data_IF_639470448119
#
_entry.id   IF_639470448119
#
_cell.length_a   1.000
_cell.length_b   1.000
_cell.length_c   1.000
_cell.angle_alpha   90.00
_cell.angle_beta   90.00
_cell.angle_gamma   90.00
#
_symmetry.space_group_name_H-M   'P 1'
#
loop_
_entity.id
_entity.type
_entity.pdbx_description
1 polymer ?
#
# COMPACT_ATOMS: atom_id res chain seq x y z
N UNK A 1 -11.54 1.12 25.75
CA UNK A 1 -11.61 0.28 24.84
C UNK A 1 -10.12 0.24 24.19
N UNK A 2 -9.60 -1.02 24.55
CA UNK A 2 -7.87 -1.46 24.84
C UNK A 2 -7.70 -1.13 23.32
N UNK A 3 -6.43 -0.18 23.31
CA UNK A 3 -5.97 -0.43 21.36
C UNK A 3 -4.95 -1.39 21.33
N UNK A 4 -5.68 -1.93 20.81
CA UNK A 4 -4.74 -3.44 20.59
C UNK A 4 -3.71 -2.59 19.95
N UNK A 5 -2.26 -3.32 19.97
CA UNK A 5 -0.99 -2.38 19.44
C UNK A 5 -0.82 -2.80 17.92
N UNK A 6 -0.80 -1.67 17.46
CA UNK A 6 -0.41 -1.95 15.79
C UNK A 6 -0.46 -2.97 15.01
N UNK A 7 0.54 -3.45 16.21
CA UNK A 7 1.90 -4.16 15.71
C UNK A 7 1.07 -5.54 15.84
N UNK A 8 0.68 -6.14 16.54
CA UNK A 8 -0.50 -7.35 16.77
C UNK A 8 -1.54 -7.55 16.23
N UNK A 9 -1.89 -6.63 15.14
CA UNK A 9 -2.69 -6.78 14.30
C UNK A 9 -2.23 -7.67 12.78
N UNK A 10 -2.54 -8.50 12.23
CA UNK A 10 -1.99 -9.60 11.03
C UNK A 10 -2.10 -8.67 9.93
N UNK A 11 -1.07 -8.90 8.91
CA UNK A 11 -1.34 -8.42 7.40
C UNK A 11 -2.77 -8.38 6.88
N UNK A 12 -3.70 -9.27 7.44
CA UNK A 12 -5.55 -10.18 6.55
C UNK A 12 -5.92 -8.91 7.07
N UNK A 13 -5.98 -9.11 8.48
CA UNK A 13 -6.65 -8.27 8.90
C UNK A 13 -6.66 -6.73 9.25
N UNK A 14 -5.16 -6.38 8.57
CA UNK A 14 -5.18 -4.43 8.54
C UNK A 14 -5.80 -4.71 6.88
N UNK A 15 -5.58 -5.72 5.89
CA UNK A 15 -6.49 -5.68 4.52
C UNK A 15 -8.26 -5.70 4.92
N UNK A 16 -8.34 -6.24 5.64
CA UNK A 16 -10.02 -6.04 5.66
C UNK A 16 -10.32 -5.00 6.53
N UNK A 17 -9.78 -4.19 7.44
CA UNK A 17 -10.12 -2.91 7.82
C UNK A 17 -9.73 -2.08 6.79
N UNK A 18 -8.75 -1.99 5.67
CA UNK A 18 -8.68 -1.29 4.51
C UNK A 18 -9.59 -1.57 3.85
N UNK A 19 -10.06 -2.25 3.71
CA UNK A 19 -11.65 -2.85 2.78
C UNK A 19 -12.40 -2.52 3.37
N UNK A 20 -12.96 -2.22 4.12
CA UNK A 20 -13.77 -2.01 5.16
C UNK A 20 -13.82 -0.22 5.29
N UNK A 21 -12.65 0.06 5.10
CA UNK A 21 -12.94 1.76 5.31
C UNK A 21 -12.72 2.28 3.97
N UNK A 22 -13.00 1.70 3.13
CA UNK A 22 -13.06 2.25 1.45
C UNK A 22 -14.77 2.21 1.39
N UNK A 23 -14.58 3.00 0.47
CA UNK A 23 -16.05 3.70 0.59
C UNK A 23 -17.07 2.66 -0.84
N UNK A 24 -18.05 2.66 -0.55
CA UNK A 24 -19.01 1.22 -1.32
C UNK A 24 -18.98 0.07 -0.41
N UNK A 25 -17.89 0.15 0.66
CA UNK A 25 -18.25 -0.94 1.59
C UNK A 25 -19.09 -1.09 2.65
N UNK A 26 -19.86 0.04 2.89
CA UNK A 26 -20.72 0.08 4.45
C UNK A 26 -21.55 -0.86 3.87
N UNK A 27 -21.43 -1.65 5.12
CA UNK A 27 -22.58 -2.54 5.42
C UNK A 27 -21.97 -4.04 4.81
N UNK A 28 -20.99 -4.16 3.79
CA UNK A 28 -20.52 -5.55 3.52
C UNK A 28 -20.30 -6.32 4.90
N UNK A 29 -20.44 -7.52 4.24
CA UNK A 29 -20.50 -8.92 5.44
C UNK A 29 -18.73 -8.64 5.92
N UNK A 30 -18.42 -8.79 7.11
CA UNK A 30 -17.17 -8.71 7.43
C UNK A 30 -16.17 -9.97 6.65
N UNK A 31 -16.86 -11.27 6.76
CA UNK A 31 -16.48 -11.96 6.13
C UNK A 31 -16.43 -12.53 4.39
N UNK A 32 -17.12 -11.72 4.29
CA UNK A 32 -17.06 -11.55 2.70
C UNK A 32 -15.21 -10.81 2.22
N UNK A 33 -15.22 -9.79 3.24
CA UNK A 33 -13.89 -8.54 3.49
C UNK A 33 -12.52 -9.17 3.58
N UNK A 34 -13.18 -10.66 4.46
CA UNK A 34 -11.71 -11.46 4.90
C UNK A 34 -11.64 -11.69 3.50
N UNK A 35 -12.41 -12.63 2.75
CA UNK A 35 -12.28 -13.38 1.84
C UNK A 35 -11.47 -12.53 0.72
N UNK A 36 -12.26 -11.40 0.27
CA UNK A 36 -11.40 -10.66 -0.69
C UNK A 36 -10.00 -10.11 -0.27
N UNK A 37 -9.74 -9.82 1.21
CA UNK A 37 -8.73 -9.57 1.62
C UNK A 37 -7.36 -10.55 1.31
N UNK A 38 -8.03 -11.54 1.97
CA UNK A 38 -7.04 -13.12 1.61
C UNK A 38 -6.62 -13.47 -0.06
N UNK A 39 -8.16 -12.88 -0.75
CA UNK A 39 -7.61 -13.18 -2.09
C UNK A 39 -6.47 -12.12 -2.98
N UNK A 40 -6.65 -11.34 -2.23
CA UNK A 40 -5.95 -9.91 -3.13
C UNK A 40 -4.45 -10.14 -2.05
N UNK A 41 -4.04 -10.58 -1.47
CA UNK A 41 -3.06 -10.65 -0.50
C UNK A 41 -1.98 -12.14 -1.49
N UNK A 42 -2.84 -12.89 -1.59
CA UNK A 42 -2.01 -14.16 -2.10
C UNK A 42 -2.44 -13.72 -3.46
N UNK A 43 -2.82 -12.63 -4.14
CA UNK A 43 -2.84 -12.75 -5.53
C UNK A 43 -1.69 -11.60 -5.45
N UNK A 44 -1.20 -10.71 -4.98
CA UNK A 44 -0.27 -10.13 -5.11
C UNK A 44 0.70 -10.57 -4.30
N UNK A 45 1.35 -11.58 -3.11
CA UNK A 45 2.50 -12.21 -3.39
C UNK A 45 2.65 -12.83 -4.48
N UNK A 46 1.53 -13.38 -5.78
CA UNK A 46 2.36 -14.39 -6.39
C UNK A 46 2.54 -14.16 -7.55
N UNK A 47 1.77 -12.69 -7.84
CA UNK A 47 2.52 -11.83 -8.94
C UNK A 47 3.79 -11.74 -9.44
N UNK A 48 3.99 -12.90 -10.16
CA UNK A 48 5.17 -12.37 -11.20
C UNK A 48 5.05 -11.19 -12.00
N UNK A 49 5.59 -10.06 -11.83
CA UNK A 49 5.72 -8.67 -12.48
C UNK A 49 7.03 -9.59 -13.61
N UNK A 50 7.48 -9.65 -14.78
CA UNK A 50 8.46 -9.80 -15.35
C UNK A 50 9.32 -8.97 -14.86
N UNK A 51 10.97 -8.85 -14.39
CA UNK A 51 11.75 -7.92 -14.42
C UNK A 51 11.45 -6.47 -15.40
N UNK A 52 10.68 -5.84 -15.09
CA UNK A 52 10.31 -4.54 -16.11
C UNK A 52 11.70 -4.18 -16.03
N UNK A 53 12.35 -4.16 -16.79
CA UNK A 53 13.12 -2.84 -17.15
C UNK A 53 12.54 -1.83 -16.68
N UNK A 54 13.19 -1.48 -15.11
CA UNK A 54 12.69 -0.37 -13.87
C UNK A 54 11.43 0.35 -14.55
N UNK A 55 10.20 0.13 -14.29
CA UNK A 55 9.02 0.85 -14.39
C UNK A 55 9.27 1.93 -15.82
N UNK A 56 9.35 1.84 -16.99
CA UNK A 56 9.59 3.12 -17.76
C UNK A 56 8.74 4.16 -17.50
N UNK A 57 8.36 4.22 -16.34
CA UNK A 57 7.94 5.26 -15.40
C UNK A 57 9.02 6.09 -15.08
N UNK A 58 9.24 7.27 -14.95
CA UNK A 58 10.27 7.99 -14.42
C UNK A 58 10.20 7.91 -13.18
N UNK A 59 11.26 8.12 -12.18
CA UNK A 59 11.16 8.10 -10.26
C UNK A 59 11.54 10.04 -10.47
N UNK A 60 10.45 10.81 -9.63
CA UNK A 60 10.83 11.85 -9.42
C UNK A 60 10.68 11.89 -7.71
N UNK A 61 11.36 12.83 -7.31
CA UNK A 61 11.59 12.80 -5.57
C UNK A 61 10.49 14.11 -5.49
N UNK A 62 9.96 14.26 -4.47
CA UNK A 62 9.01 15.48 -3.84
C UNK A 62 8.67 15.30 -2.35
N UNK A 63 8.52 16.34 -2.15
CA UNK A 63 8.63 16.78 -0.13
C UNK A 63 7.78 17.53 0.16
N UNK A 64 6.15 17.16 -0.34
CA UNK A 64 5.56 17.62 0.27
C UNK A 64 4.18 16.68 0.31
N UNK A 65 4.50 14.93 0.45
CA UNK A 65 3.59 14.26 0.72
C UNK A 65 3.09 13.92 1.95
N UNK A 66 3.74 14.72 3.19
CA UNK A 66 3.10 15.03 4.54
C UNK A 66 1.53 15.43 4.16
N UNK A 67 1.72 16.81 3.44
CA UNK A 67 0.58 17.41 3.32
C UNK A 67 -0.44 16.38 2.39
N UNK A 68 -0.05 15.59 1.27
CA UNK A 68 -0.89 14.62 0.60
C UNK A 68 -0.77 13.60 1.19
N UNK A 69 -0.52 13.01 2.54
CA UNK A 69 -0.55 11.49 3.18
C UNK A 69 -0.11 10.15 1.95
N UNK A 70 0.67 10.57 1.57
CA UNK A 70 1.38 9.63 0.65
C UNK A 70 2.63 9.15 0.49
N UNK A 71 2.92 8.24 0.85
CA UNK A 71 5.05 7.85 1.07
C UNK A 71 5.16 7.54 -0.75
N UNK A 72 4.21 7.46 -1.60
CA UNK A 72 4.31 7.34 -3.64
C UNK A 72 3.22 7.74 -4.33
N UNK A 73 3.24 7.82 -5.26
CA UNK A 73 2.63 7.76 -6.19
C UNK A 73 2.41 7.18 -7.58
N UNK A 74 1.85 6.67 -8.62
CA UNK A 74 2.19 6.36 -9.61
C UNK A 74 1.07 7.04 -10.67
N UNK A 75 1.62 8.10 -11.84
CA UNK A 75 0.72 8.72 -12.70
C UNK A 75 0.91 8.06 -14.42
N UNK A 76 -0.16 7.71 -15.11
CA UNK A 76 0.08 7.10 -16.34
C UNK A 76 0.50 7.75 -17.23
N UNK A 77 0.32 9.15 -17.44
CA UNK A 77 0.75 9.94 -18.43
C UNK A 77 1.34 11.37 -18.26
N UNK A 78 3.26 11.44 -18.51
CA UNK A 78 3.53 10.19 -18.68
C UNK A 78 3.99 9.17 -17.69
N UNK A 79 3.93 7.92 -17.58
CA UNK A 79 4.36 7.15 -16.94
C UNK A 79 5.28 8.07 -15.89
N UNK A 80 4.85 8.00 -14.51
CA UNK A 80 5.52 8.73 -13.87
C UNK A 80 5.59 7.90 -12.17
N UNK A 81 6.45 7.80 -11.60
CA UNK A 81 6.18 7.46 -9.91
C UNK A 81 6.84 8.86 -8.79
N UNK A 82 5.81 9.24 -8.91
CA UNK A 82 6.27 10.06 -7.63
C UNK A 82 6.50 9.64 -6.11
N UNK A 83 7.95 9.93 -5.77
CA UNK A 83 8.35 9.45 -4.18
C UNK A 83 7.88 10.76 -3.12
N UNK A 84 7.62 10.52 -2.26
CA UNK A 84 7.60 11.29 -1.24
C UNK A 84 8.73 11.55 -0.39
N UNK A 85 9.42 12.44 0.05
CA UNK A 85 11.00 12.25 0.45
C UNK A 85 11.05 12.50 2.26
N UNK A 86 9.58 12.88 2.49
CA UNK A 86 9.60 13.70 3.53
C UNK A 86 8.59 12.55 4.40
N UNK A 87 7.54 11.76 4.02
CA UNK A 87 6.73 10.83 4.45
C UNK A 87 8.36 9.28 4.50
N UNK A 88 8.81 9.08 3.15
CA UNK A 88 9.60 8.41 3.28
C UNK A 88 10.95 8.53 4.95
N UNK A 89 10.94 9.54 4.94
CA UNK A 89 11.84 9.51 6.10
C UNK A 89 11.23 9.46 7.47
N UNK A 90 10.04 10.19 7.94
CA UNK A 90 9.01 9.99 8.62
C UNK A 90 8.53 8.15 8.66
N UNK A 91 8.41 7.48 7.62
CA UNK A 91 8.15 6.31 7.71
C UNK A 91 9.22 5.54 8.71
N UNK A 92 10.59 5.61 8.00
CA UNK A 92 11.60 5.21 8.45
C UNK A 92 11.64 5.42 10.09
N UNK A 93 11.80 6.73 10.30
CA UNK A 93 12.00 7.20 12.03
C UNK A 93 10.87 6.38 12.59
N UNK A 94 9.56 6.55 12.08
CA UNK A 94 8.50 5.32 12.72
C UNK A 94 9.11 3.39 12.70
N UNK A 95 9.97 3.26 11.91
CA UNK A 95 10.11 2.15 12.10
C UNK A 95 11.44 1.67 13.40
N UNK A 96 12.20 3.24 12.96
CA UNK A 96 13.11 2.95 14.37
C UNK A 96 11.98 2.72 15.84
N UNK A 97 11.60 3.79 15.77
CA UNK A 97 10.62 4.19 17.11
C UNK A 97 10.07 3.14 17.68
N UNK A 98 9.06 2.16 17.04
CA UNK A 98 8.97 1.37 17.38
C UNK A 98 9.55 -0.27 16.82
N UNK A 99 10.58 -0.07 16.96
CA UNK A 99 11.81 -1.20 16.82
C UNK A 99 11.13 -2.40 16.17
N UNK A 100 10.55 -2.00 14.66
CA UNK A 100 10.20 -2.79 13.49
C UNK A 100 11.66 -2.99 12.75
N UNK A 101 12.88 -2.91 12.66
CA UNK A 101 14.00 -3.58 12.23
C UNK A 101 14.23 -5.00 11.51
N UNK A 102 13.87 -5.65 12.30
CA UNK A 102 13.61 -6.97 12.19
C UNK A 102 12.79 -7.34 10.54
N UNK A 103 11.72 -6.14 11.16
CA UNK A 103 10.89 -6.43 9.48
C UNK A 103 11.00 -5.69 8.76
N UNK A 104 11.62 -4.15 8.68
CA UNK A 104 11.54 -3.04 7.77
C UNK A 104 12.97 -2.73 8.18
N UNK A 105 13.88 -3.32 7.07
CA UNK A 105 15.41 -3.13 7.17
C UNK A 105 15.92 -1.50 6.88
N UNK A 106 16.71 -1.06 7.21
CA UNK A 106 17.21 0.41 6.34
C UNK A 106 16.93 0.74 4.91
N UNK A 107 16.20 1.14 4.10
CA UNK A 107 15.88 1.63 2.92
C UNK A 107 14.69 0.33 2.38
N UNK A 108 14.44 -0.44 3.33
CA UNK A 108 13.27 -1.38 2.67
C UNK A 108 12.20 -0.61 2.84
N UNK A 109 11.60 1.19 2.97
CA UNK A 109 10.07 1.52 3.21
C UNK A 109 10.52 2.24 1.62
N UNK A 110 11.65 2.52 0.96
CA UNK A 110 11.49 3.41 -0.07
C UNK A 110 11.76 2.33 -1.07
N UNK A 111 12.37 0.99 -1.07
CA UNK A 111 11.99 -0.09 -1.78
C UNK A 111 10.90 -0.89 -1.92
N UNK A 112 10.22 -1.00 -1.09
CA UNK A 112 8.38 -0.94 -0.47
C UNK A 112 7.40 -0.30 -1.59
N UNK A 113 7.52 0.92 -0.92
CA UNK A 113 6.98 1.78 -2.08
C UNK A 113 7.12 2.09 -3.65
N UNK A 114 7.97 1.90 -4.49
CA UNK A 114 8.44 1.72 -5.70
C UNK A 114 7.55 0.64 -5.93
N UNK A 115 7.95 -0.86 -4.98
CA UNK A 115 7.33 -1.86 -5.36
C UNK A 115 5.51 -2.08 -5.62
N UNK A 116 5.45 -1.24 -4.76
CA UNK A 116 3.58 -1.05 -4.53
C UNK A 116 3.42 -0.22 -6.08
N UNK A 117 4.10 0.71 -5.99
CA UNK A 117 4.11 1.97 -7.44
C UNK A 117 3.94 0.63 -8.64
N UNK A 118 4.70 0.12 -8.81
CA UNK A 118 4.53 -1.04 -9.87
C UNK A 118 3.43 -1.88 -10.01
N UNK A 119 3.25 -2.33 -9.17
CA UNK A 119 1.45 -3.26 -9.05
C UNK A 119 0.69 -1.83 -9.61
N UNK A 120 0.64 -1.03 -8.91
CA UNK A 120 -0.27 -0.06 -10.00
C UNK A 120 -0.26 0.30 -11.23
N UNK A 121 0.83 0.15 -11.78
CA UNK A 121 1.03 0.44 -13.24
C UNK A 121 0.95 -0.55 -13.78
N UNK A 122 0.77 -2.29 -13.63
CA UNK A 122 0.60 -3.21 -14.05
C UNK A 122 -1.40 -3.41 -13.55
N UNK A 123 -1.47 -3.15 -12.73
CA UNK A 123 -2.96 -3.40 -12.91
C UNK A 123 -4.26 -2.37 -12.81
N UNK A 124 -3.37 -0.92 -13.68
CA UNK A 124 -4.06 0.18 -14.20
C UNK A 124 -5.06 -0.26 -15.00
N UNK A 125 -4.32 -1.28 -16.12
CA UNK A 125 -5.11 -1.85 -17.05
C UNK A 125 -4.54 -3.08 -17.35
N UNK A 126 -5.49 -3.84 -18.40
CA UNK A 126 -5.26 -5.05 -19.16
C UNK A 126 -5.13 -6.65 -18.39
N UNK A 127 -4.67 -7.21 -18.67
CA UNK A 127 -4.86 -8.80 -18.33
C UNK A 127 -4.87 -9.02 -16.71
N UNK A 128 -3.63 -8.61 -16.05
CA UNK A 128 -3.83 -8.65 -14.94
C UNK A 128 -4.79 -7.96 -13.96
N UNK A 129 -5.13 -6.86 -14.34
CA UNK A 129 -6.08 -6.39 -13.59
C UNK A 129 -7.50 -7.12 -14.08
N UNK A 130 -7.54 -7.64 -15.23
CA UNK A 130 -8.79 -8.72 -15.67
C UNK A 130 -8.71 -9.94 -13.70
N UNK A 131 -7.75 -10.19 -14.37
CA UNK A 131 -6.74 -11.79 -13.63
C UNK A 131 -7.78 -11.41 -11.69
N UNK A 132 -6.96 -9.86 -11.68
CA UNK A 132 -7.32 -9.89 -9.91
C UNK A 132 -9.07 -9.96 -9.95
N UNK A 133 -10.03 -9.25 -10.53
CA UNK A 133 -10.94 -9.24 -10.73
C UNK A 133 -11.94 -10.41 -10.45
N UNK A 134 -10.99 -11.68 -11.53
CA UNK A 134 -11.56 -12.77 -11.36
C UNK A 134 -11.54 -13.59 -10.35
N UNK A 135 -10.22 -12.90 -10.14
CA UNK A 135 -9.86 -14.20 -8.35
C UNK A 135 -10.45 -13.49 -7.43
N UNK A 136 -11.09 -12.22 -7.29
CA UNK A 136 -11.88 -12.18 -6.37
C UNK A 136 -13.17 -12.42 -5.91
N UNK A 137 -13.91 -13.11 -7.28
CA UNK A 137 -15.25 -13.95 -7.25
C UNK A 137 -16.53 -12.83 -6.98
N UNK A 138 -15.79 -11.58 -7.05
CA UNK A 138 -17.26 -10.54 -6.98
C UNK A 138 -18.20 -10.71 -8.41
N UNK A 139 -19.18 -10.79 -8.35
CA UNK A 139 -19.70 -10.94 -9.87
C UNK A 139 -21.21 -9.94 -9.72
N UNK A 140 -21.07 -9.06 -10.88
CA UNK A 140 -22.05 -8.04 -10.67
C UNK A 140 -23.17 -8.67 -11.95
N UNK A 141 -22.99 -9.42 -12.96
CA UNK A 141 -23.92 -9.92 -13.83
C UNK A 141 -24.24 -11.23 -13.88
N UNK A 142 -25.15 -12.17 -13.70
CA UNK A 142 -25.50 -13.54 -14.29
C UNK A 142 -26.32 -13.43 -15.54
N UNK A 143 -25.72 -14.14 -17.00
CA UNK A 143 -27.07 -14.31 -17.81
C UNK A 143 -26.47 -16.07 -18.06
N UNK A 144 -27.45 -16.65 -17.48
CA UNK A 144 -27.07 -17.81 -17.46
C UNK A 144 -25.74 -18.48 -17.12
N UNK A 145 -25.42 -19.25 -18.02
CA UNK A 145 -23.75 -19.78 -17.70
C UNK A 145 -22.42 -18.56 -17.54
N UNK A 146 -23.21 -17.40 -18.03
CA UNK A 146 -22.02 -16.47 -18.32
C UNK A 146 -21.60 -15.44 -16.71
N UNK A 147 -20.66 -14.66 -16.57
CA UNK A 147 -20.66 -14.33 -15.32
C UNK A 147 -20.07 -13.34 -15.73
N UNK A 148 -19.98 -11.97 -15.08
CA UNK A 148 -19.49 -10.78 -15.40
C UNK A 148 -19.02 -10.27 -14.54
N UNK A 149 -17.39 -10.56 -14.16
CA UNK A 149 -16.76 -10.03 -12.57
C UNK A 149 -16.81 -8.13 -12.48
N UNK A 150 -17.25 -7.89 -11.26
CA UNK A 150 -16.81 -7.07 -11.28
C UNK A 150 -15.44 -6.35 -10.40
N UNK A 151 -15.48 -5.07 -9.65
CA UNK A 151 -14.20 -4.52 -9.20
C UNK A 151 -14.71 -4.47 -7.67
N UNK A 152 -13.25 -4.76 -7.23
CA UNK A 152 -13.87 -5.01 -5.35
C UNK A 152 -12.88 -3.42 -5.32
N UNK A 153 -13.60 -2.24 -4.69
CA UNK A 153 -12.82 -1.64 -4.33
C UNK A 153 -11.55 -1.39 -3.23
N UNK A 154 -10.19 -1.13 -3.51
CA UNK A 154 -9.03 -0.91 -2.73
C UNK A 154 -8.56 -2.24 -2.40
N UNK A 155 -9.07 -3.45 -3.10
CA UNK A 155 -8.22 -4.60 -3.24
C UNK A 155 -7.08 -4.50 -4.08
N UNK A 156 -7.22 -3.99 -5.05
CA UNK A 156 -5.69 -3.13 -5.98
C UNK A 156 -4.49 -3.07 -4.68
N UNK A 157 -5.32 -1.88 -3.80
CA UNK A 157 -4.15 -1.58 -2.66
C UNK A 157 -3.47 -3.02 -1.82
N UNK A 158 -4.35 -4.20 -1.76
CA UNK A 158 -4.15 -4.86 -0.78
C UNK A 158 -2.89 -6.03 -1.57
N UNK A 159 -3.25 -5.91 -2.80
CA UNK A 159 -2.47 -6.79 -3.38
C UNK A 159 -0.80 -5.96 -4.02
N UNK A 160 -0.68 -5.13 -3.89
CA UNK A 160 0.06 -3.71 -4.17
C UNK A 160 0.89 -4.11 -2.57
N UNK A 161 0.56 -3.87 -1.35
CA UNK A 161 1.15 -4.04 -0.39
C UNK A 161 1.51 -5.56 -0.05
N UNK A 162 0.86 -6.73 -0.09
CA UNK A 162 1.32 -8.09 -0.66
C UNK A 162 2.76 -8.09 -1.60
N UNK A 163 2.20 -8.01 -2.52
CA UNK A 163 3.68 -8.01 -3.58
C UNK A 163 5.04 -7.47 -3.11
N UNK A 164 4.64 -5.87 -2.19
CA UNK A 164 5.42 -5.18 -1.54
C UNK A 164 6.45 -6.14 -0.89
N UNK A 165 5.69 -6.59 0.26
CA UNK A 165 6.36 -7.64 1.03
C UNK A 165 7.22 -8.85 0.39
N UNK A 166 6.75 -9.30 -0.28
CA UNK A 166 6.81 -10.53 -1.07
C UNK A 166 8.52 -10.02 -1.82
N UNK A 167 8.32 -9.02 -2.52
CA UNK A 167 9.48 -8.94 -3.74
C UNK A 167 10.65 -8.02 -2.67
N UNK A 168 10.27 -7.75 -1.54
CA UNK A 168 11.61 -6.54 -0.90
C UNK A 168 11.70 -7.39 0.72
N UNK A 169 10.76 -8.96 0.34
CA UNK A 169 11.52 -9.73 1.65
C UNK A 169 11.26 -9.20 3.07
N UNK A 170 9.97 -8.50 3.36
CA UNK A 170 9.65 -7.84 4.52
C UNK A 170 9.20 -8.81 5.41
N UNK A 171 9.31 -8.58 6.65
CA UNK A 171 8.72 -9.91 7.97
C UNK A 171 6.96 -9.27 8.06
N UNK A 172 6.44 -7.94 7.29
CA UNK A 172 5.38 -7.64 7.70
C UNK A 172 4.36 -6.54 6.18
N UNK A 173 3.48 -6.54 5.72
CA UNK A 173 3.02 -5.95 4.87
C UNK A 173 3.41 -4.34 5.12
N UNK A 174 3.75 -3.35 4.00
CA UNK A 174 3.88 -2.15 4.06
C UNK A 174 2.74 -1.56 4.52
N UNK A 175 1.22 -2.30 4.87
CA UNK A 175 -0.17 -2.01 5.42
C UNK A 175 0.41 -1.52 6.92
N UNK A 176 0.81 -1.88 7.70
CA UNK A 176 1.27 -1.50 8.86
C UNK A 176 2.33 -0.60 9.19
N UNK A 177 2.72 0.18 7.91
CA UNK A 177 3.53 1.72 7.70
C UNK A 177 2.38 2.43 7.80
N UNK A 178 1.49 2.45 6.79
CA UNK A 178 0.66 2.87 6.09
C UNK A 178 -0.56 3.34 7.54
N UNK A 179 -0.75 2.31 8.25
CA UNK A 179 -1.82 2.37 9.16
C UNK A 179 -0.77 3.37 10.50
N UNK A 180 0.68 3.07 10.78
CA UNK A 180 0.94 4.01 11.91
C UNK A 180 1.45 4.89 11.19
N UNK A 181 1.92 5.76 9.77
CA UNK A 181 2.10 7.02 9.63
C UNK A 181 0.08 7.65 10.03
N UNK A 182 -0.82 6.97 9.44
CA UNK A 182 -2.11 7.40 9.92
C UNK A 182 -2.45 7.72 10.73
N UNK A 183 -2.16 7.06 12.02
CA UNK A 183 -2.61 7.44 13.46
C UNK A 183 -1.15 8.52 13.98
N UNK A 184 0.12 8.67 13.39
CA UNK A 184 1.02 9.78 13.57
C UNK A 184 0.41 10.92 13.36
N UNK A 185 0.10 11.07 12.33
CA UNK A 185 -0.81 12.24 11.39
C UNK A 185 -1.97 13.10 11.79
N UNK A 186 -2.95 11.60 12.21
CA UNK A 186 -4.26 12.71 12.84
C UNK A 186 -4.34 12.23 14.68
N UNK A 187 -3.10 11.94 14.85
CA UNK A 187 -3.05 12.57 16.62
C UNK A 187 -2.98 14.21 16.35
N UNK A 188 -3.83 14.68 17.53
CA UNK A 188 -4.00 16.03 17.90
C UNK A 188 -2.54 16.42 18.71
N UNK A 189 -1.73 17.73 17.83
CA UNK A 189 -0.67 18.08 19.14
C UNK A 189 0.40 17.44 18.47
N UNK A 190 0.94 16.66 17.41
CA UNK A 190 2.27 16.18 17.04
C UNK A 190 2.72 17.98 16.88
N UNK A 191 4.25 18.05 16.85
CA UNK A 191 5.07 19.29 16.39
C UNK A 191 5.30 18.98 15.40
N UNK A 192 5.34 19.99 14.26
CA UNK A 192 5.75 19.91 13.29
C UNK A 192 7.30 19.69 13.23
N UNK A 193 7.68 18.51 11.97
CA UNK A 193 8.97 18.39 11.74
C UNK A 193 10.27 19.84 12.17
N UNK A 194 11.19 20.03 12.62
CA UNK A 194 12.21 21.07 13.15
C UNK A 194 13.09 20.75 11.80
N UNK A 195 12.55 22.98 10.69
CA UNK A 195 13.70 22.09 9.48
C UNK A 195 15.14 22.17 10.31
N UNK A 196 15.96 21.62 9.30
CA UNK A 196 17.48 21.47 9.91
C UNK A 196 17.99 22.69 9.56
N UNK A 197 18.45 23.40 10.54
CA UNK A 197 19.13 24.74 10.61
C UNK A 197 20.07 24.54 9.37
N UNK A 198 20.41 26.09 8.98
CA UNK A 198 21.23 26.21 7.98
C UNK A 198 22.62 26.19 8.23
N UNK A 199 23.20 25.42 7.65
CA UNK A 199 25.30 24.82 7.48
C UNK A 199 25.44 26.42 7.53
N UNK A 200 26.28 27.29 8.24
CA UNK A 200 26.92 28.02 8.57
C UNK A 200 28.46 27.56 8.19
N UNK A 201 28.54 28.02 6.41
CA UNK A 201 30.11 27.62 6.28
C UNK A 201 30.63 28.41 6.96
N UNK A 202 32.30 28.63 6.72
CA UNK A 202 33.54 29.12 7.52
C UNK A 202 34.48 28.50 6.81
#
# INVERSE_FOLDING_TARGET
MDPTSIDEVDDIEWGVRLLAATPTHEGRDPELLRQWARTADEFGSRLALAPVPSSTARVVERADGLERMLLARYTSRPPTVELYTDTLALAEELVDARGWRAWYPPGSVRAAALAHEAVHAHLHHGPAKAALKQALGHTVLRLGRHRLAGHVAGAEEVAAHAYARTVCGLGRSPLLITAALRTALTRPGTPAPRSPAPRREN
#
